data_IF_779604907057
#
_entry.id   IF_779604907057
#
_cell.length_a   1.000
_cell.length_b   1.000
_cell.length_c   1.000
_cell.angle_alpha   90.00
_cell.angle_beta   90.00
_cell.angle_gamma   90.00
#
_symmetry.space_group_name_H-M   'P 1'
#
loop_
_entity.id
_entity.type
_entity.pdbx_description
1 polymer ?
#
# COMPACT_ATOMS: atom_id res chain seq x y z
N UNK A 1 -18.52 12.00 -3.53
CA UNK A 1 -17.53 12.71 -4.10
C UNK A 1 -17.05 13.05 -2.53
N UNK A 2 -15.86 12.71 -2.31
CA UNK A 2 -15.06 13.32 -1.25
C UNK A 2 -14.03 14.59 -1.40
N UNK A 3 -14.75 15.70 -1.21
CA UNK A 3 -13.86 17.22 -1.44
C UNK A 3 -13.47 17.29 0.14
N UNK A 4 -11.93 17.79 -0.04
CA UNK A 4 -11.01 18.37 1.13
C UNK A 4 -10.38 19.41 0.61
N UNK A 5 -10.26 20.00 1.88
CA UNK A 5 -9.19 21.41 1.61
C UNK A 5 -7.91 20.33 2.30
N UNK A 6 -6.57 21.65 1.82
CA UNK A 6 -5.06 20.45 2.14
C UNK A 6 -5.24 20.36 3.51
N UNK A 7 -5.42 21.28 4.47
CA UNK A 7 -5.65 21.22 5.83
C UNK A 7 -6.22 19.32 6.66
N UNK A 8 -7.19 19.61 6.17
CA UNK A 8 -7.93 17.95 5.80
C UNK A 8 -7.49 16.97 5.57
N UNK A 9 -6.95 17.22 4.25
CA UNK A 9 -6.43 16.31 3.60
C UNK A 9 -4.92 15.91 4.31
N UNK A 10 -4.21 16.83 5.20
CA UNK A 10 -3.11 16.75 6.04
C UNK A 10 -3.45 15.74 6.99
N UNK A 11 -4.13 15.96 7.78
CA UNK A 11 -4.98 15.80 8.92
C UNK A 11 -5.20 13.86 8.33
N UNK A 12 -5.97 13.93 7.37
CA UNK A 12 -6.12 12.73 7.28
C UNK A 12 -5.08 11.49 6.53
N UNK A 13 -5.01 12.01 6.21
CA UNK A 13 -3.06 11.49 5.36
C UNK A 13 -2.28 11.02 6.62
N UNK A 14 -2.11 11.77 7.75
CA UNK A 14 -1.22 11.11 9.21
C UNK A 14 -2.32 10.80 9.70
N UNK A 15 -3.68 10.25 9.54
CA UNK A 15 -4.10 9.46 10.29
C UNK A 15 -4.23 7.51 9.49
N UNK A 16 -4.27 8.55 8.46
CA UNK A 16 -4.34 6.88 7.60
C UNK A 16 -2.74 6.10 7.55
N UNK A 17 -1.33 7.48 7.66
CA UNK A 17 -0.04 6.23 8.38
C UNK A 17 0.02 6.10 9.74
N UNK A 18 -1.00 6.48 10.59
CA UNK A 18 -0.94 6.18 12.10
C UNK A 18 -1.20 4.77 12.23
N UNK A 19 -2.19 4.48 11.25
CA UNK A 19 -2.86 3.46 11.10
C UNK A 19 -2.35 2.26 10.91
N UNK A 20 -1.88 2.49 9.55
CA UNK A 20 -0.59 1.80 9.24
C UNK A 20 0.22 1.44 9.87
N UNK A 21 0.83 2.57 10.13
CA UNK A 21 1.52 1.88 11.16
C UNK A 21 1.45 1.11 12.62
N UNK A 22 0.43 1.48 13.25
CA UNK A 22 -0.06 0.43 14.56
C UNK A 22 -0.33 -1.45 13.41
N UNK A 23 -1.24 -0.94 12.47
CA UNK A 23 -1.53 -2.65 11.96
C UNK A 23 -0.45 -2.90 11.60
N UNK A 24 1.01 -2.63 11.15
CA UNK A 24 2.11 -3.13 10.70
C UNK A 24 2.94 -3.43 12.45
N UNK A 25 2.28 -2.85 13.31
CA UNK A 25 3.37 -3.57 14.65
C UNK A 25 2.34 -4.69 15.58
N UNK A 26 0.95 -4.60 15.12
CA UNK A 26 0.05 -5.46 15.61
C UNK A 26 0.45 -6.63 15.01
N UNK A 27 0.84 -6.54 13.11
CA UNK A 27 0.92 -7.86 12.48
C UNK A 27 2.58 -8.32 12.86
N UNK A 28 3.15 -7.88 13.36
CA UNK A 28 4.36 -7.97 13.61
C UNK A 28 4.66 -8.90 15.17
N UNK A 29 3.92 -8.42 16.41
CA UNK A 29 3.14 -9.30 17.59
C UNK A 29 2.45 -10.72 16.81
N UNK A 30 1.58 -10.20 15.86
CA UNK A 30 1.34 -11.79 15.27
C UNK A 30 2.06 -12.70 15.03
N UNK A 31 2.83 -12.11 13.80
CA UNK A 31 3.93 -13.08 13.72
C UNK A 31 4.99 -13.71 14.25
N UNK A 32 4.82 -13.37 15.34
CA UNK A 32 5.89 -13.27 16.84
C UNK A 32 5.45 -14.44 17.38
N UNK A 33 3.95 -14.89 17.57
CA UNK A 33 3.19 -15.52 18.48
C UNK A 33 2.57 -16.53 17.26
N UNK A 34 3.11 -16.98 16.17
CA UNK A 34 3.17 -17.73 14.90
C UNK A 34 1.53 -17.65 14.42
N UNK A 35 0.34 -16.97 14.99
CA UNK A 35 -0.21 -16.41 14.39
C UNK A 35 -0.32 -15.79 12.98
N UNK A 36 0.34 -16.73 11.32
CA UNK A 36 0.78 -16.05 10.77
C UNK A 36 -0.60 -15.76 9.33
N UNK A 37 -1.74 -16.01 9.64
CA UNK A 37 -2.81 -15.91 8.88
C UNK A 37 -3.43 -14.61 9.22
N UNK A 38 -3.29 -13.97 10.67
CA UNK A 38 -4.19 -13.02 11.42
C UNK A 38 -2.96 -11.70 10.95
N UNK A 39 -1.53 -12.22 11.04
CA UNK A 39 -0.32 -10.89 10.64
C UNK A 39 -0.08 -10.62 8.97
N UNK A 40 -0.46 -11.91 8.21
CA UNK A 40 -0.60 -11.89 6.86
C UNK A 40 -2.14 -10.86 6.20
N UNK A 41 -3.30 -10.91 7.16
CA UNK A 41 -4.31 -10.08 7.00
C UNK A 41 -4.29 -8.94 7.45
N UNK A 42 -3.61 -8.56 8.41
CA UNK A 42 -2.94 -7.42 9.13
C UNK A 42 -2.31 -6.52 8.00
N UNK A 43 -1.37 -7.27 7.79
CA UNK A 43 0.12 -6.22 6.66
C UNK A 43 -1.21 -6.16 5.23
N UNK A 44 -2.07 -7.04 4.58
CA UNK A 44 -2.71 -6.40 3.59
C UNK A 44 -3.76 -4.86 3.91
N UNK A 45 -3.92 -5.23 5.15
CA UNK A 45 -4.86 -4.03 5.54
C UNK A 45 -4.01 -2.40 6.18
N UNK A 46 -3.18 -2.99 6.61
CA UNK A 46 -1.83 -1.51 6.31
C UNK A 46 -1.57 -1.54 4.98
N UNK A 47 -1.41 -2.61 4.10
CA UNK A 47 -1.44 -1.86 2.66
C UNK A 47 -2.52 -0.94 2.26
N UNK A 48 -3.63 -1.14 2.52
CA UNK A 48 -4.56 -0.77 1.83
C UNK A 48 -5.08 0.50 2.26
N UNK A 49 -4.34 0.86 4.10
CA UNK A 49 -4.20 2.23 4.58
C UNK A 49 -3.31 3.25 3.57
N UNK A 50 -2.38 2.45 3.40
CA UNK A 50 -1.00 3.05 2.55
C UNK A 50 -1.42 3.44 1.14
N UNK A 51 -2.51 2.83 0.48
CA UNK A 51 -2.80 3.57 -0.84
C UNK A 51 -3.47 4.12 -1.06
N UNK A 52 -4.27 4.57 0.07
CA UNK A 52 -5.53 5.68 0.27
C UNK A 52 -4.82 6.91 0.86
N UNK A 53 -3.38 6.46 1.37
CA UNK A 53 -2.09 7.62 1.54
C UNK A 53 -1.48 8.42 0.65
N UNK A 54 -0.97 7.64 0.17
CA UNK A 54 -0.79 7.74 -1.87
C UNK A 54 -1.25 8.58 -2.61
N UNK A 55 -2.78 8.24 -2.42
CA UNK A 55 -3.58 8.99 -3.11
C UNK A 55 -3.67 10.40 -2.58
N UNK A 56 -3.87 10.63 -1.47
CA UNK A 56 -4.23 11.77 -0.78
C UNK A 56 -2.54 12.79 -1.25
N UNK A 57 -1.45 11.81 -1.17
CA UNK A 57 -0.56 12.70 -1.15
C UNK A 57 -0.55 13.15 -2.49
N UNK A 58 -0.10 12.77 -3.54
CA UNK A 58 -0.28 12.61 -4.42
C UNK A 58 -1.21 13.82 -5.30
N UNK A 59 -2.05 14.20 -4.12
CA UNK A 59 -3.52 15.22 -4.71
C UNK A 59 -3.07 16.53 -3.96
N UNK A 60 -2.80 16.39 -2.66
CA UNK A 60 -2.65 17.74 -2.04
C UNK A 60 -0.89 17.94 -1.59
N UNK A 61 -0.01 17.43 -1.55
CA UNK A 61 1.39 17.47 -0.81
C UNK A 61 1.49 18.60 -1.70
N UNK A 62 1.79 18.94 -2.38
CA UNK A 62 2.31 20.53 -2.99
C UNK A 62 1.17 21.89 -2.16
N UNK A 63 0.31 21.75 -2.20
CA UNK A 63 -1.29 22.52 -1.55
C UNK A 63 -0.62 22.58 0.02
N UNK A 64 -0.31 21.51 0.39
CA UNK A 64 -0.38 21.63 2.18
C UNK A 64 1.98 22.18 2.18
N UNK A 65 1.79 22.02 1.82
CA UNK A 65 3.42 21.91 1.74
C UNK A 65 3.40 23.53 1.59
N UNK A 66 3.02 24.72 0.41
CA UNK A 66 2.74 25.87 0.40
C UNK A 66 2.02 26.31 1.25
N UNK A 67 1.24 26.34 2.14
CA UNK A 67 -0.08 27.05 2.50
C UNK A 67 -1.52 27.24 1.96
N UNK A 68 -1.66 26.23 0.86
CA UNK A 68 -2.49 26.71 -0.04
C UNK A 68 -3.96 25.99 0.46
N UNK A 69 -5.18 26.39 0.29
CA UNK A 69 -5.95 26.38 1.35
C UNK A 69 -7.45 26.21 0.26
N UNK A 70 -7.05 26.25 -0.95
CA UNK A 70 -8.29 25.60 -1.91
C UNK A 70 -8.71 24.12 -2.02
N UNK A 71 -9.46 24.01 -1.97
CA UNK A 71 -10.68 22.69 -1.77
C UNK A 71 -9.99 21.67 -3.07
N UNK A 72 -9.81 20.48 -2.80
CA UNK A 72 -9.46 19.83 -4.37
C UNK A 72 -10.66 18.30 -3.54
N UNK A 73 -10.97 17.71 -4.87
CA UNK A 73 -11.79 16.44 -5.24
C UNK A 73 -10.51 15.70 -5.58
N UNK A 74 -10.30 14.17 -4.54
CA UNK A 74 -9.41 13.24 -4.78
C UNK A 74 -10.32 11.78 -5.51
N UNK A 75 -9.83 12.13 -7.21
CA UNK A 75 -10.58 11.61 -7.87
C UNK A 75 -10.31 9.81 -7.45
N UNK A 76 -9.22 9.31 -7.42
CA UNK A 76 -8.97 8.10 -7.05
C UNK A 76 -9.91 7.65 -5.34
N UNK A 77 -10.10 8.50 -4.98
CA UNK A 77 -10.29 8.27 -3.33
C UNK A 77 -12.09 7.95 -4.03
N UNK A 78 -12.66 8.53 -4.67
CA UNK A 78 -14.29 8.85 -4.99
C UNK A 78 -14.25 7.33 -6.06
N UNK A 79 -13.34 6.81 -6.79
CA UNK A 79 -13.50 5.85 -7.46
C UNK A 79 -13.30 4.59 -7.32
N UNK A 80 -12.37 4.32 -6.27
CA UNK A 80 -11.53 3.32 -5.86
C UNK A 80 -11.47 3.39 -4.09
N UNK A 81 -12.32 4.23 -3.32
CA UNK A 81 -12.49 3.97 -1.76
C UNK A 81 -12.67 2.81 -1.19
N UNK A 82 -13.55 2.05 -2.20
CA UNK A 82 -14.34 0.79 -1.47
C UNK A 82 -13.59 -0.07 -2.48
N UNK A 83 -12.68 -0.13 -3.25
CA UNK A 83 -11.98 -1.29 -4.12
C UNK A 83 -10.75 -1.52 -2.96
N UNK A 84 -10.86 -2.70 -2.07
CA UNK A 84 -9.44 -3.27 -1.28
C UNK A 84 -8.96 -3.49 -2.31
N UNK A 85 -8.44 -4.38 -3.77
CA UNK A 85 -7.74 -4.72 -4.35
C UNK A 85 -7.07 -3.22 -5.43
N UNK A 86 -8.00 -2.20 -5.57
CA UNK A 86 -7.19 -0.86 -5.95
C UNK A 86 -6.29 0.05 -5.05
N UNK A 87 -6.74 -0.16 -3.62
CA UNK A 87 -5.66 0.14 -2.66
C UNK A 87 -4.37 -0.58 -2.62
N UNK A 88 -4.71 -1.44 -2.34
CA UNK A 88 -3.91 -2.46 -2.43
C UNK A 88 -2.45 -2.66 -3.47
N UNK A 89 -3.40 -2.48 -4.83
CA UNK A 89 -2.19 -2.37 -5.54
C UNK A 89 -1.43 -1.15 -5.89
N UNK A 90 -2.10 -0.07 -5.47
CA UNK A 90 -1.54 1.45 -5.31
C UNK A 90 -0.21 1.47 -4.19
N UNK A 91 -0.29 1.01 -3.25
CA UNK A 91 0.63 0.99 -2.52
C UNK A 91 2.09 -0.32 -2.38
N UNK A 92 1.64 -1.38 -3.52
CA UNK A 92 2.75 -2.86 -4.03
C UNK A 92 3.26 -2.01 -5.03
N UNK A 93 2.82 -1.45 -6.02
CA UNK A 93 3.28 -0.39 -7.32
C UNK A 93 4.21 0.42 -6.83
N UNK A 94 4.11 1.49 -6.00
CA UNK A 94 4.94 2.24 -5.23
C UNK A 94 5.69 1.58 -4.31
N UNK A 95 5.54 0.54 -3.55
CA UNK A 95 6.96 -0.30 -2.89
C UNK A 95 7.95 -0.90 -4.00
N UNK A 96 7.47 -1.67 -5.32
CA UNK A 96 7.96 -2.08 -6.39
C UNK A 96 8.48 -0.63 -6.88
N UNK A 97 8.83 0.07 -6.83
CA UNK A 97 9.53 1.42 -7.22
C UNK A 97 10.62 1.42 -6.49
N UNK A 98 10.45 1.24 -5.37
CA UNK A 98 11.53 1.78 -4.00
C UNK A 98 12.28 0.47 -4.04
N UNK A 99 12.22 -0.46 -4.55
CA UNK A 99 13.35 -1.67 -4.82
C UNK A 99 14.55 -1.15 -5.08
N UNK A 100 14.79 -0.54 -5.72
CA UNK A 100 16.19 -0.03 -6.11
C UNK A 100 16.35 1.06 -5.67
N UNK A 101 15.60 1.74 -5.07
CA UNK A 101 16.12 2.36 -3.69
C UNK A 101 16.68 1.88 -2.44
N UNK A 102 15.89 0.71 -2.36
CA UNK A 102 16.51 -0.21 -1.20
C UNK A 102 17.65 -1.19 -1.48
N UNK A 103 18.39 -1.08 -2.74
CA UNK A 103 19.30 -2.02 -3.34
C UNK A 103 18.73 -2.87 -4.01
N UNK A 104 17.64 -3.57 -4.14
CA UNK A 104 16.95 -5.14 -4.86
C UNK A 104 17.09 -4.24 -6.29
N UNK A 105 17.78 -4.90 -7.00
CA UNK A 105 17.66 -5.12 -8.61
C UNK A 105 17.41 -6.24 -9.57
N UNK A 106 16.94 -7.19 -8.10
CA UNK A 106 16.29 -8.47 -8.90
C UNK A 106 15.16 -8.38 -10.46
N UNK A 107 14.59 -7.26 -10.18
CA UNK A 107 13.11 -7.00 -10.75
C UNK A 107 13.71 -6.48 -11.81
N UNK A 108 14.71 -5.85 -12.36
CA UNK A 108 14.94 -5.07 -13.33
C UNK A 108 14.76 -5.70 -14.60
N UNK A 109 13.47 -5.15 -15.30
CA UNK A 109 13.19 -5.73 -16.59
C UNK A 109 14.70 -5.43 -17.84
N UNK A 110 14.90 -6.92 -18.30
CA UNK A 110 15.42 -7.22 -19.64
C UNK A 110 14.35 -6.64 -20.73
N UNK A 111 14.71 -5.14 -20.56
CA UNK A 111 13.98 -4.07 -21.26
C UNK A 111 14.04 -4.15 -23.14
N UNK A 112 13.43 -4.94 -24.01
CA UNK A 112 14.17 -4.82 -25.58
C UNK A 112 14.01 -3.20 -25.79
N UNK A 113 14.34 -2.47 -26.76
CA UNK A 113 14.15 -0.87 -26.54
C UNK A 113 12.91 -0.22 -27.83
N UNK A 114 11.83 -0.94 -27.68
CA UNK A 114 11.17 -0.47 -28.44
C UNK A 114 9.31 -0.31 -27.88
N UNK A 115 8.42 0.22 -28.65
CA UNK A 115 7.30 0.86 -27.90
C UNK A 115 6.17 -0.65 -27.32
N UNK A 116 6.45 -1.48 -28.44
CA UNK A 116 5.53 -2.72 -28.37
C UNK A 116 5.70 -3.48 -27.02
N UNK A 117 7.05 -3.81 -27.08
CA UNK A 117 7.66 -4.35 -25.68
C UNK A 117 7.57 -3.75 -24.48
N UNK A 118 8.00 -2.21 -24.40
CA UNK A 118 7.43 -1.89 -23.44
C UNK A 118 5.68 -1.95 -22.63
N UNK A 119 4.69 -1.70 -24.10
CA UNK A 119 3.43 -1.65 -23.85
C UNK A 119 2.97 -2.97 -23.11
N UNK A 120 3.86 -4.58 -23.85
CA UNK A 120 3.35 -5.55 -23.59
C UNK A 120 3.65 -6.07 -22.26
N UNK A 121 5.05 -5.18 -21.79
CA UNK A 121 5.58 -5.70 -20.62
C UNK A 121 4.83 -4.86 -19.24
N UNK A 122 4.60 -3.64 -19.42
CA UNK A 122 3.23 -3.02 -18.86
C UNK A 122 2.05 -3.69 -18.68
N UNK A 123 0.99 -4.19 -19.74
CA UNK A 123 0.15 -5.42 -19.68
C UNK A 123 0.27 -5.91 -18.90
N UNK A 124 1.42 -6.69 -19.15
CA UNK A 124 1.45 -8.07 -18.13
C UNK A 124 1.90 -7.86 -16.92
N UNK A 125 3.24 -6.65 -16.23
CA UNK A 125 2.97 -6.17 -14.78
C UNK A 125 1.90 -6.19 -14.14
N UNK A 126 0.68 -5.22 -14.93
CA UNK A 126 -0.49 -4.50 -14.17
C UNK A 126 -1.59 -6.05 -14.10
N UNK A 127 -1.39 -6.88 -14.89
CA UNK A 127 -1.98 -7.74 -14.76
C UNK A 127 -1.54 -9.33 -13.44
N UNK A 128 -0.73 -8.79 -13.76
CA UNK A 128 0.38 -9.81 -12.12
C UNK A 128 0.10 -8.84 -11.53
N UNK A 129 -0.13 -7.75 -11.21
CA UNK A 129 -0.47 -7.11 -9.72
C UNK A 129 -2.04 -7.19 -9.53
N UNK A 130 -2.52 -6.81 -10.25
CA UNK A 130 -4.13 -7.65 -10.07
C UNK A 130 -4.36 -8.68 -9.44
N UNK A 131 -3.31 -9.34 -10.15
CA UNK A 131 -4.01 -10.91 -9.34
C UNK A 131 -3.27 -11.23 -8.31
N UNK A 132 -2.00 -10.52 -7.78
CA UNK A 132 -1.74 -10.25 -6.28
C UNK A 132 -2.54 -9.61 -5.28
N UNK A 133 -3.37 -8.61 -6.18
CA UNK A 133 -4.30 -8.12 -5.32
C UNK A 133 -5.55 -8.74 -5.17
N UNK A 134 -5.79 -9.69 -5.78
CA UNK A 134 -6.97 -10.45 -5.58
C UNK A 134 -6.47 -11.59 -4.30
N UNK A 135 -5.43 -12.15 -4.77
CA UNK A 135 -5.35 -13.00 -3.47
C UNK A 135 -4.58 -12.56 -2.46
N UNK A 136 -4.35 -11.45 -2.53
CA UNK A 136 -4.41 -10.53 -0.90
C UNK A 136 -5.61 -10.02 -0.72
N UNK A 137 -6.48 -9.86 -1.25
CA UNK A 137 -7.93 -9.58 -0.46
C UNK A 137 -8.22 -11.12 -0.31
N UNK A 138 -8.02 -12.40 -0.60
CA UNK A 138 -8.48 -13.51 -0.07
C UNK A 138 -7.96 -13.79 0.83
N UNK A 139 -6.61 -13.71 0.69
CA UNK A 139 -5.06 -13.83 2.47
C UNK A 139 -6.08 -13.59 3.51
N UNK A 140 -6.10 -11.59 3.67
CA UNK A 140 -6.94 -11.30 3.85
C UNK A 140 -8.14 -11.70 4.82
N UNK A 141 -8.92 -12.42 4.43
CA UNK A 141 -10.56 -13.07 4.28
C UNK A 141 -10.04 -14.25 5.30
N UNK A 142 -9.11 -15.18 4.88
CA UNK A 142 -8.80 -16.15 5.21
C UNK A 142 -7.88 -15.95 6.69
N UNK A 143 -7.54 -15.20 6.94
CA UNK A 143 -6.97 -14.69 8.37
C UNK A 143 -7.70 -14.84 9.16
N UNK A 144 -9.05 -13.99 9.16
CA UNK A 144 -9.64 -13.72 10.24
C UNK A 144 -11.01 -14.42 10.25
N UNK A 145 -11.49 -15.61 9.18
CA UNK A 145 -12.60 -16.17 8.92
C UNK A 145 -12.37 -17.81 9.25
N UNK A 146 -13.27 -18.32 9.63
CA UNK A 146 -13.31 -19.54 8.93
C UNK A 146 -14.07 -20.36 8.04
N UNK A 147 -13.77 -20.73 6.89
CA UNK A 147 -14.44 -21.20 5.74
C UNK A 147 -14.38 -22.82 5.70
N UNK A 148 -14.71 -23.56 4.27
CA UNK A 148 -15.13 -24.94 3.90
C UNK A 148 -14.58 -24.85 2.48
N UNK A 149 -13.62 -25.44 1.91
CA UNK A 149 -13.62 -25.69 0.26
C UNK A 149 -14.80 -26.38 0.00
N UNK A 150 -14.08 -26.61 -1.40
CA UNK A 150 -15.42 -27.39 -2.77
C UNK A 150 -15.62 -28.88 -1.90
N UNK A 151 -14.24 -29.46 -1.38
CA UNK A 151 -14.53 -30.87 -0.77
C UNK A 151 -15.46 -30.72 0.51
N UNK A 152 -15.75 -29.58 1.13
CA UNK A 152 -16.00 -29.23 2.35
C UNK A 152 -14.69 -29.66 3.60
N UNK A 153 -13.70 -29.59 3.30
CA UNK A 153 -13.02 -29.54 4.58
C UNK A 153 -12.82 -28.07 5.10
N UNK A 154 -12.60 -28.15 6.29
CA UNK A 154 -12.50 -26.64 6.88
C UNK A 154 -11.14 -26.37 7.35
N UNK A 155 -11.47 -24.53 6.29
CA UNK A 155 -10.02 -23.50 6.35
C UNK A 155 -10.01 -22.55 7.22
N UNK A 156 -9.04 -22.74 8.29
CA UNK A 156 -9.16 -22.05 9.70
C UNK A 156 -7.81 -21.21 9.21
N UNK A 157 -7.48 -19.85 9.73
CA UNK A 157 -6.57 -18.97 10.00
C UNK A 157 -5.92 -19.24 10.64
N UNK A 158 -5.77 -20.72 11.75
CA UNK A 158 -4.62 -21.46 12.41
C UNK A 158 -3.69 -22.00 11.79
N UNK A 159 -4.22 -22.34 10.53
CA UNK A 159 -3.66 -23.99 9.73
C UNK A 159 -3.14 -22.86 8.95
N UNK A 160 -2.69 -21.83 8.29
CA UNK A 160 -2.42 -20.61 7.25
C UNK A 160 -0.92 -20.94 7.68
N UNK A 161 0.05 -21.09 7.14
CA UNK A 161 1.63 -21.02 7.05
C UNK A 161 2.45 -20.09 7.10
N UNK A 162 3.47 -19.50 7.73
CA UNK A 162 4.14 -18.45 7.97
C UNK A 162 4.07 -17.57 6.19
N UNK A 163 4.64 -18.16 5.13
CA UNK A 163 4.90 -17.93 3.62
C UNK A 163 5.63 -16.67 3.64
N UNK A 164 5.17 -15.41 2.84
CA UNK A 164 5.81 -14.31 2.61
C UNK A 164 5.79 -12.88 3.66
N UNK A 165 4.96 -13.41 4.56
CA UNK A 165 4.46 -12.41 5.45
C UNK A 165 5.35 -11.53 6.51
N UNK A 166 6.58 -12.36 6.50
CA UNK A 166 7.38 -11.35 6.95
C UNK A 166 7.86 -10.36 6.09
N UNK A 167 8.44 -10.88 4.84
CA UNK A 167 8.95 -9.75 3.62
C UNK A 167 7.93 -8.75 3.24
N UNK A 168 6.42 -9.55 3.41
CA UNK A 168 4.99 -8.79 3.22
C UNK A 168 4.84 -7.01 3.80
N UNK A 169 5.13 -7.36 5.28
CA UNK A 169 5.66 -6.76 6.29
C UNK A 169 6.52 -5.93 6.19
N UNK A 170 7.45 -6.32 5.91
CA UNK A 170 8.90 -5.02 5.69
C UNK A 170 8.90 -4.68 4.80
N UNK A 171 7.87 -4.91 3.56
CA UNK A 171 7.89 -3.75 2.43
C UNK A 171 7.08 -2.77 2.72
N UNK A 172 5.36 -3.12 3.78
CA UNK A 172 4.61 -2.08 3.96
C UNK A 172 5.70 -1.00 4.70
N UNK A 173 6.32 -1.76 5.87
CA UNK A 173 7.20 -0.70 6.47
C UNK A 173 7.97 0.22 5.58
N UNK A 174 8.97 -0.52 4.70
CA UNK A 174 9.71 0.68 4.09
C UNK A 174 8.52 1.89 3.19
N UNK A 175 7.25 1.34 2.85
CA UNK A 175 6.55 2.10 2.20
C UNK A 175 6.52 3.44 3.15
N UNK A 176 5.58 3.09 4.16
CA UNK A 176 5.84 4.14 5.56
C UNK A 176 7.23 5.10 5.67
N UNK A 177 8.30 4.32 5.62
CA UNK A 177 9.53 5.47 6.14
C UNK A 177 10.01 6.10 4.54
N UNK A 178 9.81 6.03 3.26
CA UNK A 178 10.07 6.41 1.92
C UNK A 178 8.87 7.69 2.59
N UNK A 179 7.21 7.71 3.07
CA UNK A 179 6.47 8.41 2.62
C UNK A 179 6.75 9.95 3.67
N UNK A 180 7.10 9.33 4.78
CA UNK A 180 7.79 10.24 5.53
C UNK A 180 9.83 10.80 5.47
N UNK A 181 9.94 10.13 4.73
CA UNK A 181 11.00 10.93 4.02
C UNK A 181 10.65 12.13 2.70
N UNK A 182 10.19 11.55 1.42
CA UNK A 182 9.34 12.74 1.07
C UNK A 182 8.97 13.44 1.50
N UNK A 183 7.73 13.71 2.41
CA UNK A 183 7.44 14.74 2.89
C UNK A 183 8.26 15.37 3.94
N UNK A 184 8.94 15.33 4.86
CA UNK A 184 10.17 15.23 5.60
C UNK A 184 11.12 16.78 4.63
N UNK A 185 11.64 15.77 3.76
CA UNK A 185 12.46 16.66 2.99
C UNK A 185 11.92 17.84 2.15
N UNK A 186 10.84 18.00 1.41
CA UNK A 186 10.25 19.19 1.01
C UNK A 186 9.51 20.03 2.06
N UNK A 187 9.36 19.68 3.02
CA UNK A 187 8.97 20.43 4.32
C UNK A 187 10.22 21.38 4.45
N UNK A 188 11.53 21.09 4.51
CA UNK A 188 12.38 21.95 4.93
C UNK A 188 12.87 22.76 3.29
N UNK A 189 12.49 22.15 1.95
CA UNK A 189 12.90 22.86 1.06
C UNK A 189 12.02 24.50 1.15
N UNK A 190 10.50 24.47 1.04
CA UNK A 190 9.88 25.33 1.58
C UNK A 190 10.16 26.42 2.87
N UNK A 191 10.82 25.95 3.38
CA UNK A 191 11.73 27.00 4.63
C UNK A 191 12.31 27.58 4.82
N UNK A 192 12.97 27.32 3.42
CA UNK A 192 14.50 27.93 2.88
C UNK A 192 14.29 29.16 1.98
N UNK A 193 13.41 29.66 1.86
CA UNK A 193 12.56 30.46 0.61
C UNK A 193 11.80 31.53 1.09
N UNK A 194 12.10 31.89 2.78
CA UNK A 194 11.39 32.54 3.76
C UNK A 194 12.13 33.89 4.34
#
# INVERSE_FOLDING_TARGET
MVEMSPGQAREFWKALMDNASSLIADAHTLLSAESYGRARSLTVLAQEELGKALWIYDTFQADWSRGGEAPRVVGSLTQHGRSHTKKYLEAIVFGDELAEFWGDYSALPASGTGYEAWEQAHKKQQAEAEAAAREANLAKQRGFYVDRDANGAVLSSTAIAAGTTAEDLQTAARVIEMLLIKDGCRSSEGASLG
#
